data_IF_603141371890
#
_entry.id   IF_603141371890
#
_cell.length_a   1.000
_cell.length_b   1.000
_cell.length_c   1.000
_cell.angle_alpha   90.00
_cell.angle_beta   90.00
_cell.angle_gamma   90.00
#
_symmetry.space_group_name_H-M   'P 1'
#
loop_
_entity.id
_entity.type
_entity.pdbx_description
1 polymer ?
#
# COMPACT_ATOMS: atom_id res chain seq x y z
N UNK A 1 -0.51 -2.48 31.47
CA UNK A 1 -0.24 -2.68 29.84
C UNK A 1 -0.47 -4.44 29.67
N UNK A 2 -0.55 -5.33 30.61
CA UNK A 2 -0.76 -6.77 30.32
C UNK A 2 -2.37 -6.80 30.82
N UNK A 3 -3.21 -6.68 31.61
CA UNK A 3 -4.18 -6.41 31.59
C UNK A 3 -4.90 -5.98 30.92
N UNK A 4 -4.63 -4.78 30.05
CA UNK A 4 -5.62 -4.43 28.69
C UNK A 4 -5.11 -5.49 27.41
N UNK A 5 -3.90 -5.75 27.32
CA UNK A 5 -3.62 -7.00 26.33
C UNK A 5 -4.81 -8.22 26.81
N UNK A 6 -4.67 -8.48 28.15
CA UNK A 6 -5.62 -9.99 28.06
C UNK A 6 -6.91 -9.28 27.91
N UNK A 7 -7.38 -8.66 28.71
CA UNK A 7 -8.87 -7.78 27.94
C UNK A 7 -9.13 -7.58 26.54
N UNK A 8 -8.59 -7.25 25.50
CA UNK A 8 -8.25 -7.57 24.01
C UNK A 8 -7.95 -9.00 23.63
N UNK A 9 -7.38 -9.97 23.90
CA UNK A 9 -7.42 -11.30 23.21
C UNK A 9 -9.09 -11.73 23.75
N UNK A 10 -9.17 -11.24 25.14
CA UNK A 10 -10.76 -11.87 25.63
C UNK A 10 -12.28 -11.47 24.63
N UNK A 11 -11.83 -10.56 24.27
CA UNK A 11 -12.74 -9.76 23.53
C UNK A 11 -12.62 -9.94 21.89
N UNK A 12 -11.50 -10.30 21.50
CA UNK A 12 -11.44 -10.65 20.07
C UNK A 12 -11.70 -11.79 19.96
N UNK A 13 -11.59 -13.15 21.20
CA UNK A 13 -12.05 -14.36 21.21
C UNK A 13 -13.59 -14.59 21.29
N UNK A 14 -14.20 -13.63 22.40
CA UNK A 14 -15.61 -13.87 21.95
C UNK A 14 -16.23 -13.13 20.96
N UNK A 15 -15.47 -12.00 20.02
CA UNK A 15 -16.08 -11.92 18.53
C UNK A 15 -16.35 -12.75 18.04
N UNK A 16 -14.93 -13.70 17.73
CA UNK A 16 -15.00 -14.36 16.85
C UNK A 16 -15.67 -16.11 16.75
N UNK A 17 -15.54 -16.60 18.87
CA UNK A 17 -16.86 -17.12 18.91
C UNK A 17 -18.59 -16.48 17.73
N UNK A 18 -18.71 -15.28 18.35
CA UNK A 18 -19.76 -14.92 18.10
C UNK A 18 -20.29 -14.55 16.56
N UNK A 19 -19.22 -14.68 15.65
CA UNK A 19 -19.16 -14.45 14.30
C UNK A 19 -19.62 -16.13 13.81
N UNK A 20 -18.65 -16.46 14.65
CA UNK A 20 -18.72 -18.26 13.90
C UNK A 20 -20.49 -18.90 14.53
N UNK A 21 -20.84 -18.63 15.50
CA UNK A 21 -22.24 -18.99 15.78
C UNK A 21 -23.54 -18.25 14.77
N UNK A 22 -23.39 -17.13 14.38
CA UNK A 22 -23.97 -16.06 13.89
C UNK A 22 -23.79 -16.07 12.55
N UNK A 23 -24.06 -16.96 11.55
CA UNK A 23 -23.33 -17.10 10.15
C UNK A 23 -23.69 -15.72 9.07
N UNK A 24 -25.04 -15.05 10.04
CA UNK A 24 -25.75 -13.62 9.17
C UNK A 24 -24.87 -12.70 9.33
N UNK A 25 -24.32 -12.57 10.00
CA UNK A 25 -23.08 -11.11 10.89
C UNK A 25 -21.68 -11.70 10.17
N UNK A 26 -20.95 -12.81 9.86
CA UNK A 26 -20.19 -13.18 9.25
C UNK A 26 -20.44 -12.78 7.96
N UNK A 27 -21.42 -12.67 6.92
CA UNK A 27 -21.67 -12.01 5.68
C UNK A 27 -21.58 -11.08 5.61
N UNK A 28 -21.91 -10.28 6.87
CA UNK A 28 -21.85 -8.86 6.83
C UNK A 28 -20.08 -8.24 6.97
N UNK A 29 -19.33 -8.62 7.72
CA UNK A 29 -17.28 -9.02 7.67
C UNK A 29 -17.11 -9.35 6.57
N UNK A 30 -17.45 -9.81 5.57
CA UNK A 30 -17.08 -10.18 4.34
C UNK A 30 -17.15 -9.39 3.61
N UNK A 31 -17.56 -8.06 3.81
CA UNK A 31 -17.86 -7.06 3.04
C UNK A 31 -15.92 -6.00 3.48
N UNK A 32 -15.61 -6.37 4.33
CA UNK A 32 -14.64 -5.64 4.55
C UNK A 32 -13.49 -5.58 3.76
N UNK A 33 -12.57 -4.68 3.02
CA UNK A 33 -11.48 -5.19 2.02
C UNK A 33 -10.69 -5.56 2.21
N UNK A 34 -10.31 -6.02 3.35
CA UNK A 34 -8.94 -6.61 4.11
C UNK A 34 -9.36 -8.21 3.58
N UNK A 35 -10.81 -8.92 3.68
CA UNK A 35 -10.98 -9.91 4.17
C UNK A 35 -11.37 -10.20 2.13
N UNK A 36 -11.16 -9.38 1.08
CA UNK A 36 -11.17 -9.69 -0.18
C UNK A 36 -9.56 -9.88 -0.73
N UNK A 37 -8.52 -9.23 0.03
CA UNK A 37 -7.36 -9.48 -0.52
C UNK A 37 -7.07 -11.01 -0.17
N UNK A 38 -7.69 -11.11 1.36
CA UNK A 38 -7.49 -12.30 2.10
C UNK A 38 -7.74 -14.01 1.19
N UNK A 39 -9.42 -12.98 0.87
CA UNK A 39 -9.80 -14.64 -0.12
C UNK A 39 -8.69 -14.70 -1.47
N UNK A 40 -8.47 -13.73 -2.00
CA UNK A 40 -7.64 -14.08 -3.50
C UNK A 40 -6.10 -14.50 -3.25
N UNK A 41 -6.04 -14.68 -1.80
CA UNK A 41 -4.48 -14.88 -1.38
C UNK A 41 -4.75 -16.52 -0.48
N UNK A 42 -5.67 -16.44 -0.21
CA UNK A 42 -6.02 -18.13 0.30
C UNK A 42 -6.50 -18.90 -1.11
N UNK A 43 -7.20 -18.13 -2.22
CA UNK A 43 -7.62 -19.22 -3.69
C UNK A 43 -6.23 -19.50 -4.20
N UNK A 44 -4.85 -19.27 -3.90
CA UNK A 44 -4.16 -19.36 -4.62
C UNK A 44 -3.13 -20.28 -3.83
N UNK A 45 -3.48 -20.84 -2.43
CA UNK A 45 -2.74 -21.05 -1.58
C UNK A 45 -3.69 -22.69 -1.42
N UNK A 46 -4.62 -22.37 -1.62
CA UNK A 46 -6.23 -23.79 -1.29
C UNK A 46 -7.13 -23.10 -1.38
N UNK A 47 -7.70 -23.76 -2.88
CA UNK A 47 -8.91 -23.62 -3.44
C UNK A 47 -10.50 -23.93 -2.71
N UNK A 48 -9.90 -24.86 -1.81
CA UNK A 48 -11.16 -25.84 -1.42
C UNK A 48 -11.74 -24.91 -0.32
N UNK A 49 -10.68 -24.24 0.79
CA UNK A 49 -11.29 -23.77 1.76
C UNK A 49 -12.61 -22.03 1.48
N UNK A 50 -12.00 -21.97 0.30
CA UNK A 50 -13.26 -20.89 -0.10
C UNK A 50 -14.50 -21.23 -0.97
N UNK A 51 -14.56 -22.58 -1.30
CA UNK A 51 -16.21 -22.79 -1.56
C UNK A 51 -17.04 -22.60 -0.35
N UNK A 52 -16.92 -23.05 0.86
CA UNK A 52 -17.86 -22.21 2.07
C UNK A 52 -18.10 -21.11 2.12
N UNK A 53 -17.80 -20.31 1.51
CA UNK A 53 -18.22 -18.40 1.36
C UNK A 53 -18.85 -18.23 0.86
N UNK A 54 -20.02 -17.01 1.67
CA UNK A 54 -21.07 -16.23 0.43
C UNK A 54 -20.18 -15.42 -0.64
N UNK A 55 -19.27 -14.82 -0.54
CA UNK A 55 -18.00 -14.15 -1.58
C UNK A 55 -17.51 -14.80 -2.01
N UNK A 56 -18.04 -15.68 -3.30
CA UNK A 56 -16.88 -16.28 -4.37
C UNK A 56 -15.70 -15.48 -4.50
N UNK A 57 -14.64 -16.46 -5.02
CA UNK A 57 -13.17 -15.85 -5.27
C UNK A 57 -13.45 -14.54 -6.39
N UNK A 58 -14.65 -14.99 -7.34
CA UNK A 58 -15.25 -13.74 -8.86
C UNK A 58 -15.72 -12.57 -8.23
N UNK A 59 -16.29 -12.30 -7.10
CA UNK A 59 -16.50 -11.45 -6.52
C UNK A 59 -16.03 -10.47 -5.38
N UNK A 60 -14.82 -11.49 -4.83
CA UNK A 60 -13.77 -11.00 -3.92
C UNK A 60 -12.89 -10.20 -4.77
N UNK A 61 -12.66 -10.38 -5.90
CA UNK A 61 -11.84 -9.83 -7.13
C UNK A 61 -12.46 -8.76 -7.51
N UNK A 62 -13.71 -8.78 -7.81
CA UNK A 62 -13.91 -7.52 -8.81
C UNK A 62 -14.22 -6.60 -7.36
N UNK A 63 -14.57 -6.79 -6.34
CA UNK A 63 -14.38 -5.75 -4.88
C UNK A 63 -13.01 -5.33 -4.93
N UNK A 64 -11.94 -6.10 -4.82
CA UNK A 64 -10.15 -5.58 -4.88
C UNK A 64 -10.24 -4.73 -6.19
N UNK A 65 -10.86 -4.94 -7.14
CA UNK A 65 -10.48 -4.19 -8.15
C UNK A 65 -11.66 -2.85 -8.41
N UNK A 66 -12.59 -3.11 -8.16
CA UNK A 66 -13.43 -2.06 -8.34
C UNK A 66 -13.66 -0.35 -7.33
N UNK A 67 -13.64 -1.34 -6.00
CA UNK A 67 -13.98 -0.45 -5.21
C UNK A 67 -12.47 0.51 -5.17
N UNK A 68 -11.14 0.03 -5.03
CA UNK A 68 -10.24 0.99 -5.31
C UNK A 68 -9.85 1.94 -6.38
N UNK A 69 -10.48 1.31 -7.44
CA UNK A 69 -10.48 2.42 -8.71
C UNK A 69 -11.66 3.14 -8.81
N UNK A 70 -12.69 2.54 -8.25
CA UNK A 70 -13.70 3.97 -7.63
C UNK A 70 -13.05 5.15 -6.99
N UNK A 71 -12.87 4.95 -5.67
CA UNK A 71 -11.92 5.66 -5.32
C UNK A 71 -11.37 6.58 -5.59
N UNK A 72 -10.34 5.74 -6.66
CA UNK A 72 -8.82 6.28 -7.29
C UNK A 72 -10.10 7.38 -8.54
N UNK A 73 -10.93 7.02 -8.78
CA UNK A 73 -11.79 7.87 -9.56
C UNK A 73 -12.83 9.25 -8.74
N UNK A 74 -12.73 8.77 -7.87
CA UNK A 74 -13.48 9.99 -6.74
C UNK A 74 -12.25 11.06 -6.44
N UNK A 75 -11.12 10.48 -6.22
CA UNK A 75 -10.05 11.12 -5.28
C UNK A 75 -9.49 11.94 -7.00
N UNK A 76 -9.65 11.18 -7.69
CA UNK A 76 -9.16 12.07 -9.25
C UNK A 76 -10.13 13.43 -9.50
N UNK A 77 -11.45 13.09 -9.53
CA UNK A 77 -12.55 14.20 -9.70
C UNK A 77 -12.35 15.08 -8.60
N UNK A 78 -12.33 15.04 -7.37
CA UNK A 78 -12.32 15.80 -6.27
C UNK A 78 -10.59 16.36 -6.10
N UNK A 79 -9.97 16.00 -6.95
CA UNK A 79 -7.98 16.18 -6.79
C UNK A 79 -8.39 17.47 -8.05
N UNK A 80 -9.14 17.92 -8.49
CA UNK A 80 -9.19 18.95 -9.05
C UNK A 80 -9.69 20.06 -8.69
N UNK A 81 -10.61 19.89 -7.67
CA UNK A 81 -11.02 21.03 -6.89
C UNK A 81 -10.07 21.27 -5.46
N UNK A 82 -9.26 20.31 -5.34
CA UNK A 82 -8.03 20.69 -4.05
C UNK A 82 -6.76 21.06 -4.74
N UNK A 83 -6.46 20.60 -5.98
CA UNK A 83 -5.00 21.31 -6.50
C UNK A 83 -5.11 22.13 -7.47
N UNK A 84 -6.39 23.16 -8.03
CA UNK A 84 -6.86 24.18 -8.66
C UNK A 84 -6.57 25.29 -7.72
N UNK A 85 -5.71 25.35 -6.89
CA UNK A 85 -5.27 26.56 -6.34
C UNK A 85 -3.95 27.43 -7.12
N UNK A 86 -4.16 27.56 -8.42
CA UNK A 86 -3.33 28.56 -9.20
C UNK A 86 -1.49 28.21 -9.20
N UNK A 87 -1.09 27.91 -10.68
CA UNK A 87 0.25 27.77 -11.24
C UNK A 87 -0.14 26.89 -12.08
N UNK A 88 -0.15 27.48 -13.00
CA UNK A 88 0.02 27.12 -14.90
C UNK A 88 1.18 26.47 -14.62
N UNK A 89 1.15 24.68 -14.92
CA UNK A 89 2.60 24.01 -14.97
C UNK A 89 3.41 24.27 -15.87
N UNK A 90 4.29 25.57 -15.84
CA UNK A 90 5.55 25.50 -16.56
C UNK A 90 5.99 24.52 -16.96
N UNK A 91 5.86 23.70 -18.34
CA UNK A 91 6.39 22.67 -18.94
C UNK A 91 8.00 22.68 -18.61
N UNK A 92 8.62 22.29 -17.37
CA UNK A 92 10.04 22.38 -17.83
C UNK A 92 10.39 21.21 -18.27
N UNK A 93 10.96 21.58 -19.35
CA UNK A 93 11.14 20.59 -21.01
C UNK A 93 12.48 20.65 -20.48
N UNK A 94 13.09 20.01 -19.43
CA UNK A 94 14.67 19.60 -19.46
C UNK A 94 14.40 18.54 -20.09
N UNK A 95 15.16 18.91 -21.44
CA UNK A 95 15.48 17.89 -21.96
C UNK A 95 16.74 16.95 -21.30
N UNK A 96 16.52 15.68 -20.84
CA UNK A 96 17.75 15.13 -20.20
C UNK A 96 18.76 14.32 -21.32
N UNK A 97 18.99 15.08 -22.01
CA UNK A 97 20.02 14.28 -22.20
C UNK A 97 20.90 12.61 -21.43
N UNK A 98 20.67 11.78 -22.01
CA UNK A 98 20.50 10.33 -20.99
C UNK A 98 20.32 9.97 -20.12
N UNK A 99 18.97 9.55 -20.23
CA UNK A 99 17.65 9.02 -19.27
C UNK A 99 18.39 7.25 -19.58
N UNK A 100 18.34 6.75 -18.09
CA UNK A 100 18.56 5.36 -18.34
C UNK A 100 17.30 4.63 -18.57
N UNK A 101 18.00 3.14 -19.15
CA UNK A 101 16.66 2.44 -19.44
C UNK A 101 15.54 2.11 -18.73
N UNK A 102 15.69 2.18 -17.58
CA UNK A 102 14.90 1.77 -16.57
C UNK A 102 13.90 3.19 -16.30
N UNK A 103 14.05 4.65 -16.84
CA UNK A 103 12.94 5.75 -16.50
C UNK A 103 12.23 5.38 -17.96
N UNK A 104 12.77 5.09 -18.86
CA UNK A 104 12.50 5.26 -20.69
C UNK A 104 11.54 4.13 -20.62
N UNK A 105 11.74 2.77 -19.48
CA UNK A 105 10.19 1.62 -19.19
C UNK A 105 9.12 2.16 -18.19
N UNK A 106 9.50 2.91 -17.72
CA UNK A 106 8.54 3.85 -16.93
C UNK A 106 7.88 4.64 -17.56
N UNK A 107 8.72 5.73 -18.37
CA UNK A 107 7.63 6.22 -19.66
C UNK A 107 6.77 5.54 -20.64
N UNK A 108 7.25 4.34 -20.77
CA UNK A 108 6.27 3.89 -21.44
C UNK A 108 5.21 3.37 -21.13
N UNK A 109 4.98 3.15 -19.50
CA UNK A 109 4.07 2.29 -18.92
C UNK A 109 3.02 3.24 -17.98
N UNK A 110 3.57 4.54 -18.07
CA UNK A 110 2.91 5.62 -17.75
C UNK A 110 2.70 6.98 -19.03
N UNK A 111 0.88 6.86 -18.84
CA UNK A 111 0.37 7.86 -19.77
C UNK A 111 1.38 8.83 -19.92
N UNK A 112 1.47 9.58 -21.27
CA UNK A 112 2.07 10.65 -21.15
C UNK A 112 1.98 12.25 -20.47
N UNK A 113 0.55 12.40 -19.95
CA UNK A 113 0.28 13.34 -18.80
C UNK A 113 0.94 12.81 -17.84
N UNK A 114 0.81 12.51 -16.97
CA UNK A 114 1.68 12.00 -15.97
C UNK A 114 3.20 11.96 -15.68
N UNK A 115 3.87 11.60 -17.02
CA UNK A 115 4.89 11.00 -16.67
C UNK A 115 5.92 11.97 -16.19
N UNK A 116 6.10 13.15 -16.64
CA UNK A 116 7.09 14.05 -15.89
C UNK A 116 6.77 14.06 -14.60
N UNK A 117 5.84 14.04 -13.84
CA UNK A 117 5.77 13.96 -12.45
C UNK A 117 5.51 12.57 -12.08
N UNK A 118 6.03 11.50 -12.15
CA UNK A 118 5.93 10.06 -11.99
C UNK A 118 7.94 9.91 -11.74
N UNK A 119 8.94 10.46 -12.95
CA UNK A 119 9.41 10.33 -13.20
C UNK A 119 10.25 11.29 -12.31
N UNK A 120 9.92 12.62 -11.83
CA UNK A 120 10.12 13.27 -11.11
C UNK A 120 10.15 13.07 -9.43
N UNK A 121 8.83 12.33 -8.94
CA UNK A 121 8.85 11.78 -7.51
C UNK A 121 9.64 10.78 -7.58
N UNK A 122 9.66 9.56 -8.28
CA UNK A 122 10.76 8.43 -8.49
C UNK A 122 11.95 8.97 -8.62
N UNK A 123 12.76 9.88 -9.31
CA UNK A 123 13.78 10.31 -8.90
C UNK A 123 14.22 11.00 -7.75
N UNK A 124 13.59 11.98 -6.95
CA UNK A 124 13.29 11.97 -5.70
C UNK A 124 13.24 11.19 -4.56
N UNK A 125 12.52 9.95 -4.87
CA UNK A 125 12.38 9.03 -3.95
C UNK A 125 13.50 7.97 -4.42
N UNK A 126 14.65 7.81 -5.46
CA UNK A 126 15.38 7.21 -5.48
C UNK A 126 16.47 8.22 -4.91
N UNK A 127 16.72 9.18 -4.74
CA UNK A 127 17.73 10.26 -4.15
C UNK A 127 17.93 10.28 -2.70
N UNK A 128 16.72 10.07 -2.27
CA UNK A 128 16.20 9.63 -1.02
C UNK A 128 17.38 8.58 0.06
N UNK A 129 18.48 8.85 0.13
CA UNK A 129 19.00 7.88 0.99
C UNK A 129 18.35 7.02 1.74
N UNK A 130 17.52 8.03 2.17
CA UNK A 130 16.78 7.31 3.71
C UNK A 130 15.49 6.91 3.33
N UNK A 131 15.23 6.73 1.99
CA UNK A 131 14.23 6.02 1.76
C UNK A 131 14.82 4.41 1.40
N UNK A 132 15.94 4.41 0.61
CA UNK A 132 16.26 3.23 0.50
C UNK A 132 16.97 2.71 1.64
N UNK A 133 17.53 3.24 2.28
CA UNK A 133 17.45 2.34 3.84
C UNK A 133 16.33 1.94 4.36
N UNK A 134 15.45 2.78 4.76
CA UNK A 134 13.82 2.06 5.00
C UNK A 134 12.95 0.92 4.44
N UNK A 135 13.84 0.84 2.84
CA UNK A 135 13.59 -0.61 2.08
C UNK A 135 14.04 -1.36 2.24
N UNK A 136 15.48 -1.33 2.73
CA UNK A 136 16.53 -2.46 2.90
C UNK A 136 16.32 -2.43 4.55
N UNK A 137 15.96 -1.86 5.40
CA UNK A 137 15.27 -2.42 6.75
C UNK A 137 14.35 -3.38 6.82
N UNK A 138 13.29 -2.75 6.10
CA UNK A 138 11.98 -3.62 5.96
C UNK A 138 12.41 -5.08 5.48
N UNK A 139 13.23 -4.99 4.17
CA UNK A 139 13.50 -6.41 3.51
C UNK A 139 14.54 -7.32 4.76
N UNK A 140 14.98 -6.77 5.53
CA UNK A 140 15.96 -7.28 6.50
C UNK A 140 15.66 -7.89 7.71
N UNK A 141 14.29 -7.08 7.96
CA UNK A 141 13.34 -7.47 9.56
C UNK A 141 12.45 -8.96 8.92
N UNK A 142 11.26 -8.27 7.40
CA UNK A 142 10.91 -9.48 7.34
C UNK A 142 12.03 -10.95 7.00
N UNK A 143 12.85 -10.80 6.45
CA UNK A 143 13.70 -12.07 6.22
C UNK A 143 14.16 -12.31 7.22
N UNK A 144 14.46 -11.74 8.73
CA UNK A 144 14.99 -12.23 9.41
C UNK A 144 13.60 -12.89 10.28
N UNK A 145 12.34 -12.37 10.23
CA UNK A 145 11.37 -13.12 10.87
C UNK A 145 11.26 -14.37 10.05
N UNK A 146 10.83 -14.54 8.86
CA UNK A 146 10.91 -15.59 7.81
C UNK A 146 11.84 -16.81 8.36
N UNK A 147 12.96 -16.51 8.54
CA UNK A 147 14.03 -17.79 9.61
C UNK A 147 13.43 -17.84 10.89
N UNK A 148 13.51 -17.31 11.78
CA UNK A 148 12.99 -17.39 13.03
C UNK A 148 11.62 -18.16 13.07
N UNK A 149 10.45 -17.99 12.30
CA UNK A 149 9.37 -18.67 11.94
C UNK A 149 9.42 -19.94 11.37
N UNK A 150 10.84 -20.19 10.31
CA UNK A 150 11.23 -21.54 9.39
C UNK A 150 11.72 -21.90 10.58
N UNK A 151 12.80 -21.93 11.82
CA UNK A 151 12.65 -22.57 12.93
C UNK A 151 12.13 -23.06 13.52
N UNK A 152 10.65 -22.52 14.03
CA UNK A 152 9.64 -22.40 14.93
C UNK A 152 8.48 -23.35 14.76
N UNK A 153 8.53 -23.87 13.49
CA UNK A 153 7.46 -24.25 12.78
C UNK A 153 7.65 -25.80 12.49
N UNK A 154 8.83 -25.73 12.19
CA UNK A 154 9.42 -26.77 11.26
C UNK A 154 9.52 -26.62 10.12
N UNK A 155 9.73 -27.03 8.77
CA UNK A 155 10.23 -26.99 7.92
C UNK A 155 9.31 -28.35 6.95
N UNK A 156 9.29 -29.46 8.16
CA UNK A 156 8.97 -30.73 6.87
C UNK A 156 7.41 -30.91 6.46
N UNK A 157 6.63 -29.82 7.09
CA UNK A 157 5.27 -30.03 6.63
C UNK A 157 4.89 -28.86 5.65
N UNK A 158 4.31 -29.56 4.22
CA UNK A 158 3.66 -28.43 3.10
C UNK A 158 2.97 -27.42 4.13
N UNK A 159 2.00 -27.82 4.77
CA UNK A 159 0.83 -27.14 5.71
C UNK A 159 1.83 -25.67 6.51
N UNK A 160 2.84 -26.32 7.43
CA UNK A 160 3.60 -25.07 7.79
C UNK A 160 4.29 -24.01 7.19
N UNK A 161 4.93 -25.09 5.93
CA UNK A 161 5.25 -23.55 4.87
C UNK A 161 4.28 -22.86 4.59
N UNK A 162 3.20 -22.98 3.78
CA UNK A 162 2.15 -22.38 3.60
C UNK A 162 1.77 -21.05 4.72
N UNK A 163 1.62 -21.62 5.69
CA UNK A 163 1.19 -20.91 6.56
C UNK A 163 2.64 -19.37 7.05
N UNK A 164 3.71 -19.94 6.94
CA UNK A 164 5.19 -19.03 7.07
C UNK A 164 5.08 -18.18 6.15
N UNK A 165 4.68 -18.28 4.96
CA UNK A 165 4.68 -17.66 3.84
C UNK A 165 3.03 -16.52 3.59
N UNK A 166 2.17 -17.07 4.26
CA UNK A 166 1.13 -16.06 4.77
C UNK A 166 1.39 -15.56 5.86
N UNK A 167 2.05 -15.56 6.96
CA UNK A 167 2.54 -14.77 7.81
C UNK A 167 3.73 -13.24 7.80
N UNK A 168 4.76 -13.62 6.49
CA UNK A 168 5.57 -13.08 5.97
C UNK A 168 4.95 -12.08 5.17
N UNK A 169 3.66 -12.32 4.24
CA UNK A 169 3.13 -11.18 3.28
C UNK A 169 2.96 -10.44 4.26
N UNK A 170 1.77 -10.66 5.03
CA UNK A 170 0.70 -10.01 5.62
C UNK A 170 1.65 -9.01 7.05
N UNK A 171 3.01 -9.69 7.63
CA UNK A 171 4.20 -8.98 8.37
C UNK A 171 4.49 -7.96 8.13
N UNK A 172 4.81 -8.19 6.58
CA UNK A 172 5.84 -7.47 5.96
C UNK A 172 4.88 -6.80 5.38
N UNK A 173 4.03 -7.11 4.65
CA UNK A 173 2.88 -5.73 4.47
C UNK A 173 2.41 -4.37 4.62
N UNK A 174 2.06 -4.75 6.51
CA UNK A 174 1.81 -3.96 7.15
C UNK A 174 3.34 -2.99 7.60
N UNK A 175 4.37 -3.85 7.64
CA UNK A 175 5.41 -3.11 8.27
C UNK A 175 6.17 -2.03 7.02
N UNK A 176 5.64 -2.37 6.06
CA UNK A 176 5.71 -1.82 4.47
C UNK A 176 4.56 -0.28 4.18
N UNK A 177 3.50 -0.50 4.83
CA UNK A 177 2.16 0.03 5.03
C UNK A 177 2.59 1.21 6.41
N UNK A 178 3.20 0.76 7.01
CA UNK A 178 3.71 1.83 7.98
C UNK A 178 4.86 3.13 7.31
N UNK A 179 6.04 2.25 7.12
CA UNK A 179 7.07 2.62 7.15
C UNK A 179 6.92 3.73 5.93
N UNK A 180 5.77 3.44 4.85
CA UNK A 180 5.58 4.32 4.13
C UNK A 180 4.29 5.14 4.23
N UNK A 181 3.74 5.14 5.32
CA UNK A 181 2.64 5.43 5.26
C UNK A 181 2.76 6.79 5.77
N UNK A 182 3.80 6.46 6.74
CA UNK A 182 4.25 7.84 7.94
C UNK A 182 5.18 8.57 7.21
N UNK A 183 5.90 8.44 5.65
CA UNK A 183 6.74 8.85 4.93
C UNK A 183 5.91 10.05 4.28
N UNK A 184 5.06 9.08 3.59
CA UNK A 184 3.85 9.85 2.15
C UNK A 184 3.21 11.31 3.46
N UNK A 185 2.66 11.12 4.63
CA UNK A 185 2.08 11.73 5.35
C UNK A 185 3.17 13.01 5.70
N UNK A 186 4.09 12.77 6.39
CA UNK A 186 5.38 14.09 6.53
C UNK A 186 5.79 14.48 5.29
N UNK A 187 6.18 13.93 4.42
CA UNK A 187 6.62 14.26 3.02
C UNK A 187 5.30 15.05 2.35
N UNK A 188 3.92 14.92 2.22
CA UNK A 188 3.19 16.02 2.39
C UNK A 188 3.20 17.21 3.11
N UNK A 189 3.39 17.08 4.36
CA UNK A 189 3.78 18.10 4.73
C UNK A 189 4.53 19.14 4.50
N UNK A 190 6.03 18.51 4.21
CA UNK A 190 6.86 19.61 3.89
C UNK A 190 6.42 20.29 2.34
N UNK A 191 6.11 18.96 0.81
CA UNK A 191 5.63 19.80 0.33
C UNK A 191 4.48 21.13 0.33
N UNK A 192 3.42 20.85 1.42
CA UNK A 192 2.87 22.08 1.65
C UNK A 192 3.45 22.97 1.83
N UNK A 193 4.53 22.83 3.14
CA UNK A 193 5.09 24.07 3.44
C UNK A 193 6.03 24.82 2.55
N UNK A 194 6.99 24.18 1.55
CA UNK A 194 7.29 24.66 0.54
C UNK A 194 6.31 24.99 -0.29
N UNK A 195 5.15 24.80 -0.75
CA UNK A 195 4.45 25.62 -2.01
C UNK A 195 3.61 26.94 -1.32
N UNK A 196 3.76 26.59 0.32
CA UNK A 196 3.12 28.07 0.56
C UNK A 196 4.32 28.86 1.28
N UNK A 197 5.22 28.61 1.06
CA UNK A 197 6.52 29.38 1.54
C UNK A 197 7.87 29.83 0.26
N UNK A 198 7.00 29.34 -1.14
CA UNK A 198 7.42 29.74 -2.65
C UNK A 198 7.06 31.34 -2.28
N UNK A 199 7.87 32.06 -2.53
CA UNK A 199 7.44 33.61 -2.59
C UNK A 199 6.76 33.58 -3.77
N UNK A 200 5.54 33.69 -4.45
CA UNK A 200 4.38 34.05 -5.27
C UNK A 200 4.59 35.52 -5.20
N UNK A 201 4.92 35.97 -6.44
CA UNK A 201 5.26 37.03 -7.79
C UNK A 201 6.74 38.07 -7.12
N UNK A 202 7.75 37.24 -7.23
CA UNK A 202 8.89 38.82 -7.82
C UNK A 202 9.05 38.52 -9.49
N UNK A 203 8.57 39.43 -9.35
CA UNK A 203 8.56 40.20 -10.63
C UNK A 203 10.57 40.08 -11.13
N UNK A 204 10.71 39.48 -12.10
CA UNK A 204 12.32 40.12 -12.17
C UNK A 204 12.25 40.79 -12.71
N UNK A 205 12.56 41.80 -12.54
CA UNK A 205 12.55 42.78 -13.70
C UNK A 205 14.15 42.62 -14.58
N UNK A 206 13.76 42.05 -15.73
CA UNK A 206 14.63 42.32 -16.35
C UNK A 206 15.83 43.41 -16.53
N UNK A 207 16.77 43.66 -16.38
CA UNK A 207 17.65 44.93 -16.76
C UNK A 207 19.10 43.74 -17.54
#
# INVERSE_FOLDING_TARGET
LSIAMVALIYTLQFLFNYLINNPQLRNWVSFYPSIWFSNIILYFIESSLINTYFLNIWYSSLLAITIPAFILYIAYKKAEGFFTVEGGIEKITSVIETENVFYLLIRRLTGHKWEGLIIAQLKDFLRKRETIMKIIYVCGIVSVLGVIFSFTMGTEDLMSQSMIIIMIIVMGGIMYGLLFGSYIFVGTKDLIWVYKRSPRNVRAKMK
#
